data_IF_324248347093
#
_entry.id   IF_324248347093
#
_cell.length_a   1.000
_cell.length_b   1.000
_cell.length_c   1.000
_cell.angle_alpha   90.00
_cell.angle_beta   90.00
_cell.angle_gamma   90.00
#
_symmetry.space_group_name_H-M   'P 1'
#
loop_
_entity.id
_entity.type
_entity.pdbx_description
1 polymer ?
#
# COMPACT_ATOMS: atom_id res chain seq x y z
N UNK A 1 -63.94 -23.78 28.78
CA UNK A 1 -63.90 -23.11 27.21
C UNK A 1 -63.94 -22.02 26.56
N UNK A 2 -62.64 -21.25 26.53
CA UNK A 2 -62.94 -20.22 25.28
C UNK A 2 -61.20 -19.57 25.58
N UNK A 3 -60.24 -20.04 24.95
CA UNK A 3 -59.31 -18.96 24.45
C UNK A 3 -59.46 -18.41 23.73
N UNK A 4 -59.49 -16.84 23.96
CA UNK A 4 -58.73 -15.95 22.67
C UNK A 4 -57.19 -15.50 23.40
N UNK A 5 -56.14 -15.98 22.88
CA UNK A 5 -55.18 -15.26 21.49
C UNK A 5 -54.61 -14.05 22.11
N UNK A 6 -53.51 -14.20 22.91
CA UNK A 6 -52.89 -13.05 22.51
C UNK A 6 -52.10 -12.53 20.66
N UNK A 7 -52.51 -11.82 20.75
CA UNK A 7 -51.84 -10.98 19.56
C UNK A 7 -50.85 -10.08 19.66
N UNK A 8 -49.33 -11.14 19.68
CA UNK A 8 -48.15 -9.95 20.14
C UNK A 8 -48.55 -9.31 18.45
N UNK A 9 -48.62 -8.14 18.88
CA UNK A 9 -49.06 -6.65 17.95
C UNK A 9 -47.21 -6.12 17.53
N UNK A 10 -47.50 -6.46 16.02
CA UNK A 10 -45.93 -6.32 15.84
C UNK A 10 -45.78 -4.70 16.02
N UNK A 11 -44.89 -3.93 16.83
CA UNK A 11 -44.47 -2.73 16.83
C UNK A 11 -43.69 -2.09 15.90
N UNK A 12 -44.22 -1.63 15.19
CA UNK A 12 -42.84 -1.34 13.89
C UNK A 12 -41.80 -0.33 14.58
N UNK A 13 -40.88 -0.68 14.88
CA UNK A 13 -39.40 0.22 15.27
C UNK A 13 -38.96 1.29 14.24
N UNK A 14 -40.12 1.45 13.48
CA UNK A 14 -39.55 2.71 12.32
C UNK A 14 -40.55 3.94 13.01
N UNK A 15 -40.38 5.36 13.26
CA UNK A 15 -41.20 6.47 13.27
C UNK A 15 -41.82 6.29 12.51
N UNK A 16 -43.05 7.12 12.41
CA UNK A 16 -44.14 7.68 11.37
C UNK A 16 -43.34 8.46 10.34
N UNK A 17 -43.00 8.17 9.43
CA UNK A 17 -42.76 9.37 8.51
C UNK A 17 -43.94 9.70 7.59
N UNK A 18 -43.65 11.23 8.05
CA UNK A 18 -44.43 12.53 7.31
C UNK A 18 -44.45 12.35 5.79
N UNK A 19 -45.19 12.06 4.71
CA UNK A 19 -44.66 12.54 3.60
C UNK A 19 -44.57 13.67 3.82
N UNK A 20 -43.00 14.52 3.65
CA UNK A 20 -42.14 15.73 3.56
C UNK A 20 -43.01 15.53 1.61
N UNK A 21 -42.76 17.16 1.16
CA UNK A 21 -43.36 17.72 0.20
C UNK A 21 -42.17 16.97 -0.70
N UNK A 22 -42.33 16.29 -2.31
CA UNK A 22 -41.17 15.92 -2.75
C UNK A 22 -40.64 16.61 -3.15
N UNK A 23 -38.82 17.06 -2.63
CA UNK A 23 -37.76 17.89 -2.81
C UNK A 23 -37.33 17.02 -3.84
N UNK A 24 -36.86 17.30 -5.22
CA UNK A 24 -36.60 16.92 -6.24
C UNK A 24 -34.98 16.50 -5.50
N UNK A 25 -35.02 15.22 -6.07
CA UNK A 25 -33.58 14.15 -5.58
C UNK A 25 -32.90 14.84 -5.99
N UNK A 26 -31.96 15.78 -4.89
CA UNK A 26 -30.53 16.01 -5.13
C UNK A 26 -29.63 15.36 -5.55
N UNK A 27 -29.64 15.48 -7.05
CA UNK A 27 -28.97 14.96 -7.84
C UNK A 27 -27.42 14.74 -7.44
N UNK A 28 -27.48 13.11 -7.08
CA UNK A 28 -25.81 12.68 -6.44
C UNK A 28 -24.93 12.67 -7.58
N UNK A 29 -24.42 13.93 -7.85
CA UNK A 29 -23.03 13.77 -9.04
C UNK A 29 -22.42 13.29 -8.25
N UNK A 30 -21.72 12.10 -8.07
CA UNK A 30 -21.13 10.86 -8.09
C UNK A 30 -20.19 10.59 -8.94
N UNK A 31 -19.00 10.77 -9.14
CA UNK A 31 -18.11 10.65 -10.52
C UNK A 31 -17.09 10.97 -9.83
N UNK A 32 -15.65 9.67 -10.39
CA UNK A 32 -14.19 9.96 -10.32
C UNK A 32 -14.00 10.61 -11.57
N UNK A 33 -13.03 12.18 -11.24
CA UNK A 33 -12.47 12.96 -11.79
C UNK A 33 -11.41 12.31 -12.57
N UNK A 34 -11.16 11.70 -13.53
CA UNK A 34 -9.89 11.21 -14.10
C UNK A 34 -8.98 12.94 -14.10
N UNK A 35 -7.74 12.93 -13.52
CA UNK A 35 -6.87 13.91 -13.44
C UNK A 35 -7.01 14.53 -14.91
N UNK A 36 -7.04 15.42 -14.73
CA UNK A 36 -6.66 16.29 -16.11
C UNK A 36 -5.42 16.97 -16.33
N UNK A 37 -4.47 16.52 -15.63
CA UNK A 37 -3.37 17.67 -15.50
C UNK A 37 -2.06 17.19 -16.23
N UNK A 38 -1.82 18.62 -17.03
CA UNK A 38 -0.36 18.46 -17.53
C UNK A 38 0.53 17.65 -16.88
N UNK A 39 1.59 17.28 -17.94
CA UNK A 39 2.64 16.16 -16.99
C UNK A 39 3.89 16.99 -16.13
N UNK A 40 3.63 18.11 -16.02
CA UNK A 40 4.47 19.05 -15.21
C UNK A 40 3.77 19.51 -13.71
N UNK A 41 2.27 19.41 -14.02
CA UNK A 41 1.79 19.56 -12.85
C UNK A 41 1.45 18.63 -12.35
N UNK A 42 0.76 17.33 -12.60
CA UNK A 42 1.21 16.10 -12.17
C UNK A 42 2.59 15.44 -11.66
N UNK A 43 3.70 15.72 -12.29
CA UNK A 43 4.53 15.85 -11.23
C UNK A 43 5.12 16.56 -10.26
N UNK A 44 4.40 17.54 -10.58
CA UNK A 44 4.49 18.23 -9.04
C UNK A 44 3.90 17.56 -7.85
N UNK A 45 2.50 17.24 -8.42
CA UNK A 45 1.85 16.26 -7.25
C UNK A 45 2.09 15.32 -6.57
N UNK A 46 2.96 14.78 -7.71
CA UNK A 46 3.59 13.54 -7.11
C UNK A 46 5.03 13.72 -6.61
N UNK A 47 5.74 14.73 -6.79
CA UNK A 47 6.97 15.16 -5.51
C UNK A 47 6.46 15.52 -4.69
N UNK A 48 5.15 16.21 -4.36
CA UNK A 48 4.90 17.08 -3.21
C UNK A 48 4.40 16.12 -2.27
N UNK A 49 3.27 15.11 -2.90
CA UNK A 49 3.12 14.35 -2.21
C UNK A 49 3.80 13.19 -1.47
N UNK A 50 4.98 12.80 -2.50
CA UNK A 50 6.50 12.12 -2.29
C UNK A 50 6.59 12.83 -1.36
N UNK A 51 7.18 13.68 -0.67
CA UNK A 51 7.81 14.49 -0.23
C UNK A 51 6.65 14.51 1.73
N UNK A 52 5.80 14.81 1.46
CA UNK A 52 5.07 15.16 2.12
C UNK A 52 4.80 13.45 2.95
N UNK A 53 4.48 12.20 2.54
CA UNK A 53 4.63 11.04 2.86
C UNK A 53 6.12 10.80 3.31
N UNK A 54 6.58 11.32 2.82
CA UNK A 54 8.59 10.55 3.39
C UNK A 54 8.54 11.59 4.65
N UNK A 55 8.15 12.26 4.86
CA UNK A 55 8.12 13.17 6.36
C UNK A 55 7.34 12.59 7.18
N UNK A 56 5.80 12.61 7.09
CA UNK A 56 4.95 11.55 7.50
C UNK A 56 5.99 10.12 8.30
N UNK A 57 6.15 9.36 7.18
CA UNK A 57 6.78 8.00 7.06
C UNK A 57 7.45 7.98 8.88
N UNK A 58 8.40 8.81 8.91
CA UNK A 58 9.31 8.85 9.90
C UNK A 58 8.91 8.83 11.51
N UNK A 59 7.84 9.80 11.98
CA UNK A 59 7.04 8.75 13.45
C UNK A 59 6.41 8.28 12.81
N UNK A 60 5.60 7.71 11.76
CA UNK A 60 4.91 6.61 11.77
C UNK A 60 5.48 5.04 11.89
N UNK A 61 6.79 4.99 11.74
CA UNK A 61 7.23 4.41 12.10
C UNK A 61 7.90 3.79 13.10
N UNK A 62 7.65 5.08 14.24
CA UNK A 62 8.28 4.92 15.05
C UNK A 62 6.87 4.61 16.37
N UNK A 63 5.71 4.56 15.85
CA UNK A 63 4.62 3.98 16.51
C UNK A 63 4.94 2.58 16.46
N UNK A 64 5.38 1.77 16.55
CA UNK A 64 5.81 0.59 16.85
C UNK A 64 6.23 1.07 18.32
N UNK A 65 6.93 1.74 18.50
CA UNK A 65 6.84 1.68 20.29
C UNK A 65 5.92 1.94 21.12
N UNK A 66 4.86 2.29 20.53
CA UNK A 66 3.35 2.13 21.63
C UNK A 66 2.69 1.33 21.77
N UNK A 67 3.46 -0.08 21.16
CA UNK A 67 2.18 -1.29 21.36
C UNK A 67 2.09 -2.01 22.44
N UNK A 68 2.87 -1.38 23.03
CA UNK A 68 2.62 -2.08 24.60
C UNK A 68 1.43 -1.72 25.18
N UNK A 69 0.65 -0.82 24.72
CA UNK A 69 -0.58 0.25 24.80
C UNK A 69 -1.53 -1.06 24.62
N UNK A 70 -1.28 -1.16 23.33
CA UNK A 70 -2.57 -2.67 22.78
C UNK A 70 -2.31 -3.68 23.60
N UNK A 71 -3.36 -4.24 24.58
CA UNK A 71 -3.03 -5.11 25.20
C UNK A 71 -2.59 -6.50 24.46
N UNK A 72 -1.47 -7.16 24.14
CA UNK A 72 -1.32 -7.89 22.86
C UNK A 72 -0.48 -9.05 24.29
N UNK A 73 -1.05 -10.15 23.91
CA UNK A 73 -0.81 -11.80 24.40
C UNK A 73 0.87 -11.47 24.93
N UNK A 74 1.51 -11.53 25.80
CA UNK A 74 2.87 -11.88 25.91
C UNK A 74 3.61 -10.52 26.14
N UNK A 75 3.11 -9.27 25.74
CA UNK A 75 3.95 -7.79 26.08
C UNK A 75 3.38 -6.95 26.94
N UNK A 76 1.97 -7.10 27.09
CA UNK A 76 1.31 -6.69 28.45
C UNK A 76 1.49 -6.85 29.82
N UNK A 77 1.64 -8.02 29.79
CA UNK A 77 1.91 -9.01 31.16
C UNK A 77 3.21 -8.83 31.95
N UNK A 78 3.64 -7.54 31.00
CA UNK A 78 5.19 -7.31 31.52
C UNK A 78 4.81 -5.53 32.72
N UNK A 79 4.15 -4.94 31.91
CA UNK A 79 3.99 -3.78 32.49
C UNK A 79 2.79 -3.65 33.07
N UNK A 80 2.89 -3.50 34.39
CA UNK A 80 1.70 -3.50 35.11
C UNK A 80 0.90 -2.19 34.75
N UNK A 81 -0.60 -2.06 35.10
CA UNK A 81 -1.57 -0.96 34.74
C UNK A 81 -1.27 0.38 35.15
N UNK A 82 -0.67 0.65 36.17
CA UNK A 82 0.18 1.89 36.66
C UNK A 82 0.68 2.62 36.30
N UNK A 83 1.91 1.79 35.36
CA UNK A 83 3.28 2.01 34.83
C UNK A 83 3.01 2.34 33.32
N UNK A 84 1.75 1.77 32.60
CA UNK A 84 1.46 2.25 31.74
C UNK A 84 1.73 3.68 30.96
N UNK A 85 1.35 4.53 32.24
CA UNK A 85 1.06 5.81 31.79
C UNK A 85 2.36 6.81 32.33
N UNK A 86 3.18 6.14 32.80
CA UNK A 86 4.61 6.74 33.10
C UNK A 86 5.31 6.40 31.76
N UNK A 87 5.71 4.99 31.17
CA UNK A 87 5.73 4.52 30.49
C UNK A 87 5.49 4.96 29.13
N UNK A 88 4.29 5.85 29.24
CA UNK A 88 3.63 6.37 27.48
C UNK A 88 4.70 7.10 27.17
N UNK A 89 4.26 8.19 28.13
CA UNK A 89 5.59 9.34 28.53
C UNK A 89 7.09 9.47 27.95
N UNK A 90 7.57 8.44 28.87
CA UNK A 90 8.87 7.67 28.88
C UNK A 90 9.28 7.95 27.38
N UNK A 91 8.02 7.01 26.86
CA UNK A 91 8.32 6.70 25.03
C UNK A 91 8.31 8.14 24.65
N UNK A 92 7.01 8.54 24.47
CA UNK A 92 7.35 9.98 23.60
C UNK A 92 8.66 10.92 23.53
N UNK A 93 8.99 11.14 24.72
CA UNK A 93 10.00 12.13 25.35
C UNK A 93 11.25 11.06 24.49
N UNK A 94 11.65 9.84 24.88
CA UNK A 94 12.81 9.21 24.67
C UNK A 94 13.13 8.89 23.29
N UNK A 95 11.67 8.73 22.29
CA UNK A 95 11.60 8.57 20.48
C UNK A 95 12.19 9.75 20.31
N UNK A 96 13.28 9.52 19.50
CA UNK A 96 14.15 10.70 18.19
C UNK A 96 12.55 10.54 16.71
N UNK A 97 11.78 10.78 17.07
CA UNK A 97 10.65 11.27 16.12
C UNK A 97 10.92 11.60 14.49
N UNK A 98 12.19 12.15 14.25
CA UNK A 98 12.50 12.37 12.60
C UNK A 98 14.04 11.52 12.64
N UNK A 99 14.50 11.15 13.41
CA UNK A 99 15.62 10.27 13.09
C UNK A 99 15.36 8.85 11.96
N UNK A 100 16.40 8.26 11.27
CA UNK A 100 15.77 7.54 10.61
C UNK A 100 16.76 7.95 8.86
N UNK A 101 16.12 7.23 8.03
CA UNK A 101 16.66 7.21 6.27
C UNK A 101 16.53 8.69 6.02
N UNK A 102 17.69 8.99 5.15
CA UNK A 102 17.24 10.57 4.75
C UNK A 102 16.25 10.54 4.08
N UNK A 103 15.55 11.76 3.88
CA UNK A 103 14.06 12.27 3.89
C UNK A 103 14.49 12.49 2.30
N UNK A 104 15.50 12.53 1.51
CA UNK A 104 15.55 12.53 -0.09
C UNK A 104 15.22 10.87 -0.36
N UNK A 105 16.16 10.23 0.29
CA UNK A 105 16.09 8.99 -0.24
C UNK A 105 15.02 8.39 -0.19
N UNK A 106 13.98 8.48 1.22
CA UNK A 106 12.47 7.74 0.85
C UNK A 106 11.86 8.67 0.25
N UNK A 107 11.79 9.96 -0.15
CA UNK A 107 11.28 10.43 -1.17
C UNK A 107 11.50 10.25 -2.87
N UNK A 108 12.50 9.92 -2.41
CA UNK A 108 13.30 9.76 -4.25
C UNK A 108 12.46 7.69 -4.77
N UNK A 109 12.60 7.03 -3.38
CA UNK A 109 11.88 5.98 -3.78
C UNK A 109 10.11 5.69 -4.01
N UNK A 110 9.16 6.56 -3.44
CA UNK A 110 7.70 6.77 -3.22
C UNK A 110 7.73 7.45 -5.13
N UNK A 111 8.18 8.72 -5.30
CA UNK A 111 8.36 9.22 -6.28
C UNK A 111 8.74 7.90 -7.52
N UNK A 112 9.95 7.63 -7.51
CA UNK A 112 10.08 6.16 -8.54
C UNK A 112 8.70 5.19 -8.95
N UNK A 113 8.32 5.10 -7.29
CA UNK A 113 6.82 4.00 -7.55
C UNK A 113 5.94 4.62 -8.07
N UNK A 114 5.52 5.73 -7.52
CA UNK A 114 4.44 6.25 -8.25
C UNK A 114 4.02 6.66 -9.77
N UNK A 115 5.47 7.08 -10.19
CA UNK A 115 5.74 7.59 -11.56
C UNK A 115 5.55 6.37 -12.47
N UNK A 116 6.40 5.29 -11.94
CA UNK A 116 6.43 3.84 -12.76
C UNK A 116 4.88 3.50 -12.57
N UNK A 117 4.02 3.31 -11.92
CA UNK A 117 3.26 3.15 -11.63
C UNK A 117 1.62 3.88 -12.60
N UNK A 118 2.16 5.12 -12.61
CA UNK A 118 1.10 5.90 -13.55
C UNK A 118 1.46 6.04 -14.93
N UNK A 119 3.03 5.71 -15.34
CA UNK A 119 3.21 5.96 -16.53
C UNK A 119 3.16 4.25 -17.10
N UNK A 120 3.22 3.13 -16.58
CA UNK A 120 2.80 2.12 -16.78
C UNK A 120 1.30 1.75 -17.34
N UNK A 121 0.45 2.25 -16.38
CA UNK A 121 -0.61 2.42 -16.48
C UNK A 121 -1.19 3.03 -17.86
N UNK A 122 -0.59 4.16 -18.25
CA UNK A 122 -1.15 4.91 -19.54
C UNK A 122 -0.76 4.38 -20.41
N UNK A 123 0.25 3.43 -20.44
CA UNK A 123 0.69 2.67 -21.72
C UNK A 123 0.61 1.16 -22.04
N UNK A 124 -0.61 0.60 -20.98
CA UNK A 124 -0.59 -0.81 -20.83
C UNK A 124 -1.94 -0.92 -21.92
N UNK A 125 -2.14 -1.64 -23.08
CA UNK A 125 -3.15 -1.85 -23.39
C UNK A 125 -4.26 -2.85 -23.07
N UNK A 126 -4.73 -3.47 -21.68
CA UNK A 126 -5.15 -4.41 -20.91
C UNK A 126 -6.33 -4.15 -20.53
N UNK A 127 -7.41 -5.26 -21.41
CA UNK A 127 -8.95 -4.96 -21.52
C UNK A 127 -9.47 -5.06 -20.23
N UNK A 128 -8.94 -3.85 -19.22
CA UNK A 128 -10.15 -3.39 -18.37
C UNK A 128 -9.33 -2.86 -16.96
N UNK A 129 -9.88 -1.72 -16.51
CA UNK A 129 -9.60 -0.64 -15.21
C UNK A 129 -8.59 -1.49 -14.57
N UNK A 130 -8.84 -2.49 -14.08
CA UNK A 130 -8.89 -3.11 -13.00
C UNK A 130 -7.39 -4.04 -12.89
N UNK A 131 -7.65 -4.91 -14.44
CA UNK A 131 -6.57 -5.51 -14.75
C UNK A 131 -5.20 -4.59 -15.11
N UNK A 132 -5.30 -3.20 -15.87
CA UNK A 132 -4.24 -2.73 -16.25
C UNK A 132 -3.90 -2.33 -14.60
N UNK A 133 -4.56 -1.84 -13.72
CA UNK A 133 -3.73 -1.34 -12.39
C UNK A 133 -3.09 -2.11 -11.46
N UNK A 134 -3.56 -3.68 -11.82
CA UNK A 134 -3.08 -4.95 -10.87
C UNK A 134 -1.29 -5.37 -11.63
N UNK A 135 -1.19 -4.87 -12.98
CA UNK A 135 -0.36 -5.10 -14.11
C UNK A 135 0.79 -3.56 -14.23
N UNK A 136 0.02 -2.86 -13.70
CA UNK A 136 1.16 -1.32 -13.62
C UNK A 136 1.36 -1.31 -12.33
N UNK A 137 0.81 -2.01 -11.27
CA UNK A 137 1.47 -1.77 -9.97
C UNK A 137 2.66 -3.42 -9.70
N UNK A 138 2.47 -4.19 -10.46
CA UNK A 138 3.24 -5.38 -10.69
C UNK A 138 4.54 -4.73 -11.19
N UNK A 139 4.75 -4.61 -12.55
CA UNK A 139 5.61 -3.82 -13.86
C UNK A 139 6.26 -2.99 -13.06
N UNK A 140 6.00 -2.01 -12.02
CA UNK A 140 6.09 -0.96 -11.42
C UNK A 140 7.29 -1.53 -9.91
N UNK A 141 7.02 -2.82 -9.66
CA UNK A 141 7.28 -3.51 -8.32
C UNK A 141 8.61 -4.12 -9.07
N UNK A 142 8.46 -4.75 -10.17
CA UNK A 142 9.51 -5.67 -10.45
C UNK A 142 10.82 -4.29 -11.60
N UNK A 143 10.16 -3.13 -12.02
CA UNK A 143 11.33 -1.72 -12.22
C UNK A 143 11.66 -1.25 -10.88
N UNK A 144 10.83 -1.65 -9.64
CA UNK A 144 11.91 -1.06 -8.49
C UNK A 144 13.25 -2.47 -8.14
N UNK A 145 12.22 -3.27 -7.68
CA UNK A 145 13.21 -4.29 -7.84
C UNK A 145 14.65 -4.37 -8.43
N UNK A 146 14.38 -3.77 -10.00
CA UNK A 146 15.84 -4.10 -10.67
C UNK A 146 16.82 -2.73 -10.09
N UNK A 147 16.16 -1.77 -9.84
CA UNK A 147 16.98 -0.28 -9.65
C UNK A 147 17.39 -0.84 -7.97
N UNK A 148 16.41 -1.12 -7.29
CA UNK A 148 17.01 -1.27 -5.61
C UNK A 148 18.06 -1.90 -5.24
N UNK A 149 17.32 -3.43 -5.98
CA UNK A 149 17.96 -4.97 -5.53
C UNK A 149 20.13 -4.81 -5.57
N UNK A 150 20.58 -3.79 -6.41
CA UNK A 150 21.84 -4.05 -5.98
C UNK A 150 22.46 -3.01 -5.55
N UNK A 151 21.93 -2.04 -5.00
CA UNK A 151 21.81 -1.00 -3.66
C UNK A 151 21.26 -2.16 -2.49
N UNK A 152 20.98 -2.60 -2.31
CA UNK A 152 20.38 -3.78 -1.42
C UNK A 152 21.75 -4.40 -0.92
N UNK A 153 22.34 -5.15 -2.26
CA UNK A 153 22.99 -5.98 -1.84
C UNK A 153 24.83 -5.29 -1.72
N UNK A 154 24.48 -4.71 -2.39
CA UNK A 154 25.88 -3.25 -2.02
C UNK A 154 26.03 -3.19 -0.18
N UNK A 155 24.80 -2.64 0.19
CA UNK A 155 24.83 -2.45 1.72
C UNK A 155 24.80 -3.61 1.94
N UNK A 156 24.60 -4.64 2.14
CA UNK A 156 24.16 -5.65 3.01
C UNK A 156 25.99 -6.39 2.94
N UNK A 157 26.84 -6.44 2.18
CA UNK A 157 27.85 -6.92 2.05
C UNK A 157 28.81 -5.53 2.81
N UNK A 158 28.40 -4.66 2.61
CA UNK A 158 29.21 -3.59 3.45
C UNK A 158 28.71 -3.63 4.63
N UNK A 159 27.57 -3.94 5.89
CA UNK A 159 27.06 -4.08 6.84
C UNK A 159 27.32 -5.57 7.25
N UNK A 160 28.32 -6.69 6.65
CA UNK A 160 28.54 -8.23 6.65
C UNK A 160 28.89 -8.16 8.15
N UNK A 161 28.15 -8.78 8.83
CA UNK A 161 29.35 -8.92 10.37
C UNK A 161 30.27 -10.50 9.64
N UNK A 162 31.56 -10.06 10.02
CA UNK A 162 32.00 -11.57 9.85
C UNK A 162 33.93 -10.79 10.06
N UNK A 163 34.51 -10.04 10.51
CA UNK A 163 36.06 -9.47 10.66
C UNK A 163 35.98 -8.01 10.92
N UNK A 164 36.93 -7.35 10.78
CA UNK A 164 37.63 -5.55 10.84
C UNK A 164 36.43 -5.31 9.75
N UNK A 165 36.25 -4.22 10.04
CA UNK A 165 35.00 -3.20 9.20
C UNK A 165 35.98 -3.06 7.80
N UNK A 166 35.49 -4.48 6.62
CA UNK A 166 36.03 -4.11 5.38
C UNK A 166 36.27 -2.86 5.10
N UNK A 167 34.75 -2.56 5.12
CA UNK A 167 34.35 -1.16 4.14
C UNK A 167 33.71 -0.30 4.71
N UNK A 168 34.16 1.05 4.37
CA UNK A 168 33.41 2.53 4.90
C UNK A 168 31.96 2.38 4.73
N UNK A 169 31.52 2.00 3.92
CA UNK A 169 29.92 1.87 3.09
C UNK A 169 30.24 1.45 1.81
N UNK A 170 28.94 1.68 1.40
CA UNK A 170 28.82 1.19 -0.16
C UNK A 170 29.39 1.41 -1.33
N UNK A 171 29.75 3.27 -1.38
CA UNK A 171 30.68 3.38 -2.28
C UNK A 171 32.76 2.47 -2.41
N UNK A 172 32.40 2.10 -0.95
CA UNK A 172 34.14 1.38 -0.86
C UNK A 172 34.06 0.03 -1.38
N UNK A 173 32.55 -0.43 -1.16
CA UNK A 173 32.71 -2.01 -1.72
C UNK A 173 32.48 -2.05 -3.10
N UNK A 174 32.16 -0.91 -3.80
CA UNK A 174 32.26 -0.80 -5.40
C UNK A 174 33.28 -0.26 -6.18
N UNK A 175 34.21 0.48 -5.16
CA UNK A 175 35.63 0.92 -5.56
C UNK A 175 36.51 -0.15 -5.40
N UNK A 176 36.41 -1.67 -4.30
CA UNK A 176 37.27 -2.43 -4.25
C UNK A 176 36.68 -3.48 -5.13
N UNK A 177 35.20 -3.80 -5.46
CA UNK A 177 34.96 -4.30 -6.25
C UNK A 177 36.09 -4.09 -7.91
N UNK A 178 35.33 -2.87 -8.15
CA UNK A 178 36.15 -2.62 -9.46
C UNK A 178 37.25 -2.56 -9.70
N UNK A 179 38.22 -2.24 -8.58
CA UNK A 179 39.86 -2.60 -8.96
C UNK A 179 40.36 -3.88 -8.92
N UNK A 180 39.45 -4.91 -7.64
CA UNK A 180 39.73 -5.84 -7.33
C UNK A 180 39.46 -7.10 -8.90
N UNK A 181 38.24 -7.21 -9.10
CA UNK A 181 37.65 -8.05 -9.76
C UNK A 181 35.92 -7.46 -9.99
N UNK A 182 36.11 -6.61 -11.67
CA UNK A 182 34.51 -6.35 -11.60
C UNK A 182 33.31 -7.28 -12.27
N UNK A 183 34.04 -8.60 -12.55
CA UNK A 183 33.11 -9.40 -12.79
C UNK A 183 32.30 -10.15 -11.03
N UNK A 184 32.49 -9.37 -10.12
CA UNK A 184 31.65 -9.39 -8.76
C UNK A 184 30.98 -8.51 -9.19
N UNK A 185 30.46 -7.44 -10.10
CA UNK A 185 29.76 -6.75 -10.08
C UNK A 185 27.94 -7.05 -10.67
N UNK A 186 28.44 -8.02 -11.27
CA UNK A 186 27.37 -9.09 -12.25
C UNK A 186 26.93 -9.96 -11.11
N UNK A 187 27.68 -10.57 -10.61
CA UNK A 187 26.90 -11.36 -8.95
C UNK A 187 25.89 -10.18 -7.95
N UNK A 188 26.06 -9.08 -7.85
CA UNK A 188 24.89 -8.25 -7.20
C UNK A 188 23.58 -8.86 -7.78
N UNK A 189 22.97 -9.02 -9.11
CA UNK A 189 21.73 -9.62 -9.51
C UNK A 189 21.53 -10.80 -9.36
N UNK A 190 22.45 -11.79 -8.07
CA UNK A 190 21.86 -12.63 -7.93
C UNK A 190 20.81 -12.65 -7.15
N UNK A 191 19.74 -13.50 -7.51
CA UNK A 191 18.28 -13.52 -6.33
C UNK A 191 17.56 -12.81 -6.91
N UNK A 192 17.67 -12.03 -7.89
CA UNK A 192 16.82 -10.69 -8.52
C UNK A 192 15.48 -11.39 -8.86
N UNK A 193 15.38 -12.17 -9.32
CA UNK A 193 14.07 -13.41 -9.63
C UNK A 193 13.31 -13.17 -8.38
N UNK A 194 13.79 -13.79 -7.48
CA UNK A 194 12.49 -13.69 -6.22
C UNK A 194 12.83 -12.72 -5.17
N UNK A 195 13.26 -11.64 -5.56
CA UNK A 195 12.92 -10.27 -5.48
C UNK A 195 11.93 -9.16 -5.94
N UNK A 196 11.99 -9.60 -7.38
CA UNK A 196 10.96 -9.11 -8.21
C UNK A 196 9.80 -9.73 -8.09
N UNK A 197 9.83 -11.22 -8.37
CA UNK A 197 8.82 -11.99 -7.80
C UNK A 197 7.70 -11.41 -6.68
N UNK A 198 8.71 -11.13 -5.50
CA UNK A 198 8.01 -10.70 -4.40
C UNK A 198 7.45 -9.36 -4.64
N UNK A 199 7.90 -8.44 -5.29
CA UNK A 199 8.01 -7.03 -5.26
C UNK A 199 6.79 -6.73 -6.59
N UNK A 200 6.55 -7.57 -7.42
CA UNK A 200 5.52 -7.91 -8.32
C UNK A 200 4.44 -8.05 -7.64
N UNK A 201 4.10 -9.32 -6.60
CA UNK A 201 2.74 -9.35 -5.68
C UNK A 201 2.46 -8.39 -5.29
N UNK A 202 3.83 -8.11 -4.64
CA UNK A 202 3.27 -6.37 -3.29
C UNK A 202 2.86 -5.59 -3.94
N UNK A 203 3.68 -4.88 -5.17
CA UNK A 203 2.84 -4.04 -5.55
C UNK A 203 1.47 -3.93 -6.33
N UNK A 204 1.90 -5.03 -7.07
CA UNK A 204 -0.06 -5.61 -7.75
C UNK A 204 -0.50 -5.34 -7.03
N UNK A 205 -0.58 -6.26 -5.71
CA UNK A 205 -1.54 -5.95 -5.02
C UNK A 205 -2.14 -4.84 -4.22
N UNK A 206 -0.87 -3.83 -4.06
CA UNK A 206 -1.37 -2.33 -3.42
C UNK A 206 -1.79 -1.36 -4.36
N UNK A 207 -1.14 -1.45 -5.72
CA UNK A 207 -1.61 -0.58 -6.42
C UNK A 207 -3.04 -1.14 -7.26
N UNK A 208 -3.05 -2.00 -7.56
CA UNK A 208 -4.00 -2.93 -8.65
C UNK A 208 -5.52 -2.57 -7.28
N UNK A 209 -5.53 -2.89 -6.03
CA UNK A 209 -6.71 -3.04 -5.04
C UNK A 209 -7.07 -1.25 -5.20
N UNK A 210 -6.04 -0.70 -5.31
CA UNK A 210 -6.54 0.93 -5.29
C UNK A 210 -6.92 1.30 -6.01
N UNK A 211 -6.43 0.95 -7.71
CA UNK A 211 -6.94 1.45 -9.13
C UNK A 211 -8.59 0.70 -9.25
N UNK A 212 -8.89 -0.41 -8.45
CA UNK A 212 -9.84 -1.18 -9.00
C UNK A 212 -11.07 -0.16 -8.13
N UNK A 213 -10.43 0.06 -6.94
CA UNK A 213 -11.65 0.83 -6.04
C UNK A 213 -11.65 2.07 -6.04
N UNK A 214 -10.61 2.88 -6.57
CA UNK A 214 -10.95 4.63 -6.96
C UNK A 214 -12.05 4.60 -7.50
N UNK A 215 -12.55 3.58 -8.48
CA UNK A 215 -12.90 3.63 -9.74
C UNK A 215 -14.74 3.49 -9.17
N UNK A 216 -14.86 2.83 -8.46
CA UNK A 216 -16.28 2.48 -8.08
C UNK A 216 -17.72 3.03 -7.85
N UNK A 217 -16.58 4.50 -7.58
CA UNK A 217 -17.98 5.56 -6.95
C UNK A 217 -18.56 5.45 -5.33
N UNK A 218 -17.99 4.27 -4.91
CA UNK A 218 -18.50 3.97 -3.82
C UNK A 218 -18.06 4.57 -2.03
N UNK A 219 -16.77 5.99 -2.70
CA UNK A 219 -15.81 6.20 -1.60
C UNK A 219 -16.20 7.41 -1.31
N UNK A 220 -16.87 7.61 -0.28
CA UNK A 220 -17.95 9.13 0.03
C UNK A 220 -16.92 10.01 0.76
N UNK A 221 -16.29 9.47 1.32
CA UNK A 221 -15.02 10.35 2.24
C UNK A 221 -13.46 9.56 1.97
N UNK A 222 -12.63 10.50 2.26
CA UNK A 222 -11.11 10.60 2.45
C UNK A 222 -10.83 8.88 2.97
N UNK A 223 -11.24 9.25 4.58
CA UNK A 223 -11.29 7.93 5.20
C UNK A 223 -11.23 6.60 5.08
N UNK A 224 -12.24 6.52 4.16
CA UNK A 224 -12.63 5.31 3.45
C UNK A 224 -11.59 4.86 2.40
N UNK A 225 -10.89 5.67 1.21
CA UNK A 225 -10.19 5.55 0.69
C UNK A 225 -9.10 5.40 1.07
N UNK A 226 -8.40 5.63 2.45
CA UNK A 226 -7.34 5.25 3.38
C UNK A 226 -7.36 3.70 3.67
N UNK A 227 -8.97 3.38 3.70
CA UNK A 227 -8.81 2.40 4.54
C UNK A 227 -8.89 1.16 3.45
N UNK A 228 -8.79 1.41 2.18
CA UNK A 228 -9.26 0.20 1.06
C UNK A 228 -7.54 0.51 0.66
N UNK A 229 -6.65 1.62 0.64
CA UNK A 229 -5.51 1.69 0.44
C UNK A 229 -4.61 0.92 0.98
N UNK A 230 -5.17 0.94 2.36
CA UNK A 230 -4.11 0.59 3.63
C UNK A 230 -4.53 -1.38 3.42
N UNK A 231 -5.89 -1.50 3.50
CA UNK A 231 -6.02 -2.79 2.62
C UNK A 231 -5.32 -3.83 1.66
N UNK A 232 -5.21 -3.03 0.72
CA UNK A 232 -4.46 -3.34 -0.64
C UNK A 232 -2.88 -3.26 -0.47
N UNK A 233 -2.41 -2.49 0.87
CA UNK A 233 -1.07 -2.76 1.13
C UNK A 233 -1.14 -3.45 2.29
N UNK A 234 -1.46 -3.92 2.87
CA UNK A 234 -1.57 -5.27 4.17
C UNK A 234 -1.64 -6.36 3.19
N UNK A 235 -2.72 -6.65 1.86
CA UNK A 235 -2.68 -7.33 1.17
C UNK A 235 -1.44 -7.79 0.34
N UNK A 236 -0.83 -6.80 -0.28
CA UNK A 236 0.63 -6.96 -0.84
C UNK A 236 1.83 -7.32 -0.01
N UNK A 237 1.68 -6.65 0.97
CA UNK A 237 2.55 -7.37 2.43
C UNK A 237 2.74 -8.97 2.38
N UNK A 238 1.26 -9.55 3.17
CA UNK A 238 0.86 -10.85 3.16
C UNK A 238 1.43 -11.83 1.60
N UNK A 239 1.02 -11.09 0.64
CA UNK A 239 1.49 -11.92 -0.71
C UNK A 239 2.60 -11.81 -0.81
N UNK A 240 3.72 -11.23 -0.29
CA UNK A 240 4.88 -11.29 -0.58
C UNK A 240 6.13 -11.95 0.32
N UNK A 241 5.06 -11.59 1.43
CA UNK A 241 5.86 -12.20 2.74
C UNK A 241 6.37 -14.03 2.49
N UNK A 242 6.06 -14.83 1.62
CA UNK A 242 6.55 -16.00 1.41
C UNK A 242 7.87 -16.05 0.45
N UNK A 243 7.73 -14.64 -0.64
CA UNK A 243 9.54 -14.88 -0.82
C UNK A 243 10.89 -14.01 0.23
N UNK A 244 9.80 -13.00 0.77
CA UNK A 244 10.79 -12.33 1.34
C UNK A 244 11.18 -13.61 2.65
N UNK A 245 10.76 -14.16 3.07
CA UNK A 245 10.99 -14.98 4.37
C UNK A 245 11.74 -15.98 3.87
N UNK A 246 11.13 -17.12 2.57
CA UNK A 246 12.70 -17.62 1.80
C UNK A 246 13.71 -17.21 1.60
N UNK A 247 14.06 -16.07 0.98
CA UNK A 247 14.70 -15.17 0.67
C UNK A 247 16.16 -15.21 1.99
N UNK A 248 15.13 -14.91 2.88
CA UNK A 248 16.04 -14.56 4.13
C UNK A 248 17.03 -15.81 4.44
N UNK A 249 15.77 -16.80 5.00
CA UNK A 249 16.33 -17.75 5.39
C UNK A 249 17.04 -18.59 4.71
N UNK A 250 16.91 -18.29 2.96
CA UNK A 250 18.03 -18.91 2.35
C UNK A 250 19.47 -18.32 2.36
N UNK A 251 19.27 -17.06 2.63
CA UNK A 251 20.96 -16.14 2.70
C UNK A 251 21.29 -16.69 3.82
N UNK A 252 20.71 -16.25 5.04
CA UNK A 252 21.16 -16.80 6.17
C UNK A 252 22.03 -18.30 6.60
N UNK A 253 21.21 -19.23 5.80
CA UNK A 253 21.57 -20.36 5.96
C UNK A 253 23.12 -20.48 5.31
N UNK A 254 22.92 -19.69 3.89
CA UNK A 254 24.25 -20.09 2.74
C UNK A 254 25.08 -19.68 3.35
N UNK A 255 24.80 -18.44 4.17
CA UNK A 255 26.40 -18.06 5.50
C UNK A 255 27.03 -18.65 5.75
N UNK A 256 26.05 -19.62 6.33
CA UNK A 256 26.91 -21.05 7.27
C UNK A 256 27.46 -22.40 6.75
N UNK A 257 26.84 -22.30 5.11
CA UNK A 257 27.36 -23.62 5.13
C UNK A 257 28.28 -23.64 4.58
N UNK A 258 29.52 -24.73 4.77
CA UNK A 258 30.97 -24.82 4.12
C UNK A 258 30.41 -25.29 3.01
N UNK A 259 29.56 -26.13 2.26
CA UNK A 259 29.26 -27.01 1.05
C UNK A 259 28.79 -26.32 0.55
N UNK A 260 27.95 -27.13 -0.78
CA UNK A 260 27.00 -26.37 -1.77
C UNK A 260 26.31 -25.29 -1.10
N UNK A 261 25.22 -24.65 -1.55
CA UNK A 261 24.75 -23.48 -1.04
C UNK A 261 23.38 -24.25 -1.48
N UNK A 262 22.79 -24.04 -0.57
CA UNK A 262 21.22 -24.78 -0.32
C UNK A 262 20.64 -23.82 -1.60
N UNK A 263 19.47 -24.76 -2.45
CA UNK A 263 18.55 -24.00 -3.44
C UNK A 263 17.33 -23.32 -3.21
N UNK A 264 16.71 -22.25 -3.37
CA UNK A 264 15.27 -21.96 -3.28
C UNK A 264 14.59 -23.29 -3.41
N UNK A 265 14.17 -24.45 -4.29
CA UNK A 265 13.62 -25.62 -4.34
C UNK A 265 14.11 -26.38 -3.36
N UNK A 266 15.37 -26.62 -2.91
CA UNK A 266 15.65 -27.52 -1.91
C UNK A 266 14.95 -27.25 -0.60
N UNK A 267 15.30 -26.00 -0.33
CA UNK A 267 14.75 -25.28 0.76
C UNK A 267 13.49 -25.61 0.70
N UNK A 268 12.33 -25.18 0.19
CA UNK A 268 11.13 -24.90 0.23
C UNK A 268 10.59 -26.09 0.34
N UNK A 269 11.10 -27.43 -0.39
CA UNK A 269 10.85 -29.25 -0.26
C UNK A 269 11.16 -29.82 1.56
N UNK A 270 12.26 -29.17 1.97
CA UNK A 270 12.22 -29.47 3.10
C UNK A 270 11.76 -29.06 4.13
N UNK A 271 11.00 -27.31 3.67
CA UNK A 271 10.48 -26.70 5.22
C UNK A 271 8.95 -27.25 4.73
N UNK A 272 8.76 -27.74 3.70
CA UNK A 272 7.24 -28.54 3.55
C UNK A 272 7.28 -29.59 4.02
N UNK A 273 8.49 -30.84 3.76
CA UNK A 273 8.39 -31.66 4.30
C UNK A 273 8.36 -31.71 6.20
N UNK A 274 9.16 -31.27 6.90
CA UNK A 274 9.08 -31.30 8.39
C UNK A 274 8.49 -30.11 9.04
N UNK A 275 7.69 -28.99 8.46
CA UNK A 275 6.95 -28.08 9.09
C UNK A 275 5.65 -27.71 8.38
N UNK A 276 5.59 -28.24 7.56
CA UNK A 276 4.18 -27.54 6.66
C UNK A 276 4.78 -26.04 6.00
N UNK A 277 3.73 -25.84 4.92
CA UNK A 277 3.87 -24.87 3.97
C UNK A 277 3.27 -23.35 4.92
N UNK A 278 2.39 -23.75 6.03
CA UNK A 278 2.26 -22.62 7.13
C UNK A 278 3.45 -22.07 7.69
N UNK A 279 4.83 -22.65 7.62
CA UNK A 279 6.05 -22.35 8.23
C UNK A 279 6.10 -21.08 7.77
N UNK A 280 6.34 -20.58 6.55
CA UNK A 280 6.48 -19.58 5.95
C UNK A 280 6.21 -18.34 5.91
N UNK A 281 4.79 -18.29 6.66
CA UNK A 281 4.66 -17.01 7.40
C UNK A 281 4.79 -16.89 8.93
N UNK A 282 5.80 -17.64 9.47
CA UNK A 282 5.57 -17.68 10.68
C UNK A 282 6.67 -16.22 11.01
N UNK A 283 6.47 -15.30 11.73
CA UNK A 283 7.03 -14.12 12.37
C UNK A 283 6.27 -12.93 11.62
N UNK A 284 4.94 -13.01 10.55
CA UNK A 284 4.02 -12.30 9.95
C UNK A 284 3.94 -11.37 10.95
N UNK A 285 3.04 -11.52 11.75
CA UNK A 285 2.34 -10.49 12.49
C UNK A 285 3.60 -10.06 13.68
N UNK A 286 4.54 -10.39 13.79
CA UNK A 286 5.46 -10.00 14.69
C UNK A 286 6.45 -8.69 14.07
N UNK A 287 5.96 -9.01 12.50
CA UNK A 287 6.49 -7.83 11.43
C UNK A 287 5.19 -6.58 11.44
N UNK A 288 4.44 -6.60 12.43
CA UNK A 288 3.47 -5.43 12.58
C UNK A 288 3.16 -5.13 11.27
N UNK A 289 2.59 -5.89 10.55
CA UNK A 289 2.34 -5.59 9.03
C UNK A 289 1.37 -4.28 8.59
N UNK A 290 0.42 -4.13 9.39
CA UNK A 290 -0.66 -3.31 9.72
C UNK A 290 -0.38 -1.86 9.85
N UNK A 291 0.52 -1.57 11.12
CA UNK A 291 1.83 -0.31 10.89
C UNK A 291 2.16 0.23 9.55
N UNK A 292 3.01 -1.32 9.36
CA UNK A 292 3.92 -0.78 8.31
C UNK A 292 3.40 -0.47 6.80
N UNK A 293 2.37 -0.65 6.78
CA UNK A 293 1.26 -0.23 5.70
C UNK A 293 1.36 0.80 5.55
N UNK A 294 0.61 1.80 6.82
CA UNK A 294 0.15 2.92 6.74
C UNK A 294 1.15 4.05 6.00
N UNK A 295 2.46 3.92 5.75
CA UNK A 295 2.77 5.26 4.94
C UNK A 295 2.56 4.61 3.20
N UNK A 296 2.21 3.27 3.34
CA UNK A 296 1.93 3.00 1.48
C UNK A 296 0.47 3.68 1.05
N UNK A 297 -0.27 3.41 2.49
CA UNK A 297 -1.37 4.09 2.11
C UNK A 297 -2.03 4.95 2.10
N UNK A 298 -0.87 5.75 3.20
CA UNK A 298 -1.16 7.66 2.96
C UNK A 298 -0.10 7.93 2.11
N UNK A 299 0.80 7.02 0.69
CA UNK A 299 1.07 7.64 -0.38
C UNK A 299 -0.07 8.24 -1.74
N UNK A 300 -0.82 7.06 -1.46
CA UNK A 300 -1.51 6.43 -2.10
C UNK A 300 -2.79 7.35 -2.30
N UNK A 301 -3.39 7.57 -1.00
CA UNK A 301 -4.59 8.41 -0.30
C UNK A 301 -4.44 10.13 -1.03
N UNK A 302 -3.13 10.32 -0.56
CA UNK A 302 -2.52 11.72 -0.68
C UNK A 302 -2.65 11.72 -2.01
N UNK A 303 -2.17 11.21 -2.64
CA UNK A 303 -1.46 11.42 -4.27
C UNK A 303 -3.33 11.54 -4.92
N UNK A 304 -4.02 10.64 -4.86
CA UNK A 304 -5.88 10.50 -5.18
C UNK A 304 -6.08 11.88 -4.78
N UNK A 305 -5.96 12.85 -3.25
CA UNK A 305 -6.55 13.43 -2.89
C UNK A 305 -6.06 14.66 -3.55
N UNK A 306 -5.25 14.60 -3.85
CA UNK A 306 -4.12 15.96 -4.36
C UNK A 306 -4.14 16.36 -5.42
N UNK A 307 -4.25 15.00 -6.61
CA UNK A 307 -4.57 15.09 -7.97
C UNK A 307 -5.93 15.55 -8.26
N UNK A 308 -7.04 15.13 -7.44
CA UNK A 308 -8.07 15.74 -7.55
C UNK A 308 -8.45 16.98 -7.15
N UNK A 309 -7.94 17.45 -6.07
CA UNK A 309 -8.36 18.58 -5.48
C UNK A 309 -7.82 19.82 -6.61
N UNK A 310 -6.66 19.78 -7.20
CA UNK A 310 -5.73 20.17 -7.72
C UNK A 310 -6.47 20.64 -9.69
N UNK A 311 -7.09 19.43 -9.80
CA UNK A 311 -7.70 19.06 -10.73
C UNK A 311 -9.19 19.87 -10.72
N UNK A 312 -9.38 19.69 -9.21
CA UNK A 312 -10.95 20.54 -9.29
C UNK A 312 -10.57 22.16 -9.34
N UNK A 313 -9.20 22.50 -8.91
CA UNK A 313 -8.97 24.17 -8.45
C UNK A 313 -8.59 24.27 -9.95
N UNK A 314 -7.98 24.13 -10.75
CA UNK A 314 -8.18 24.19 -12.49
C UNK A 314 -9.17 24.36 -13.15
N UNK A 315 -9.86 23.20 -12.97
CA UNK A 315 -11.36 23.02 -13.69
C UNK A 315 -12.30 22.69 -12.75
N UNK A 316 -12.93 24.61 -12.76
CA UNK A 316 -14.36 24.67 -11.82
C UNK A 316 -15.23 24.01 -12.00
N UNK A 317 -15.16 23.75 -13.46
CA UNK A 317 -16.07 23.60 -14.61
C UNK A 317 -16.39 22.28 -13.91
N UNK A 318 -15.38 20.96 -13.68
CA UNK A 318 -15.66 19.84 -13.51
C UNK A 318 -16.26 19.08 -11.92
N UNK A 319 -16.26 20.47 -11.13
CA UNK A 319 -16.91 20.18 -9.97
C UNK A 319 -18.22 19.78 -9.90
N UNK A 320 -18.90 20.31 -11.07
CA UNK A 320 -20.30 20.22 -11.44
C UNK A 320 -20.78 19.42 -12.33
N UNK A 321 -20.18 18.51 -13.41
CA UNK A 321 -20.23 17.06 -14.21
C UNK A 321 -20.29 15.66 -13.64
N UNK A 322 -21.57 15.23 -13.94
CA UNK A 322 -21.28 13.74 -13.43
C UNK A 322 -20.05 13.21 -14.55
N UNK A 323 -20.09 12.00 -13.80
CA UNK A 323 -19.41 10.79 -14.44
C UNK A 323 -20.24 9.72 -14.43
N UNK A 324 -20.56 9.32 -15.43
CA UNK A 324 -20.95 7.91 -15.81
C UNK A 324 -19.77 7.15 -15.22
N UNK A 325 -20.10 6.10 -14.35
CA UNK A 325 -19.38 5.22 -13.46
C UNK A 325 -19.29 3.85 -14.83
N UNK A 326 -18.37 3.69 -15.36
CA UNK A 326 -17.95 2.22 -15.71
C UNK A 326 -17.99 1.24 -14.69
N UNK A 327 -19.21 0.25 -14.68
CA UNK A 327 -19.57 0.31 -13.41
C UNK A 327 -18.41 -0.92 -12.70
N UNK A 328 -18.65 -0.97 -11.34
CA UNK A 328 -17.88 -1.53 -10.19
C UNK A 328 -17.44 -3.51 -10.47
N UNK A 329 -16.46 -4.08 -10.39
CA UNK A 329 -16.61 -5.60 -10.05
C UNK A 329 -18.00 -6.43 -9.41
N UNK A 330 -18.43 -5.55 -8.56
CA UNK A 330 -19.40 -6.47 -7.66
C UNK A 330 -21.16 -5.64 -8.05
N UNK A 331 -20.72 -5.53 -9.41
CA UNK A 331 -21.96 -4.88 -9.43
C UNK A 331 -22.79 -5.48 -10.57
N UNK A 332 -24.15 -6.10 -10.48
CA UNK A 332 -25.21 -7.14 -11.27
C UNK A 332 -25.21 -5.89 -12.31
N UNK A 333 -25.03 -6.77 -13.56
CA UNK A 333 -25.04 -5.87 -14.57
C UNK A 333 -26.46 -4.98 -14.47
N UNK A 334 -26.18 -3.95 -14.51
CA UNK A 334 -27.37 -3.19 -13.94
C UNK A 334 -27.49 -2.14 -15.20
N UNK A 335 -28.72 -1.76 -16.10
CA UNK A 335 -28.73 -1.31 -16.95
C UNK A 335 -28.38 0.16 -17.57
N UNK A 336 -27.63 0.58 -18.74
CA UNK A 336 -27.18 1.60 -19.06
C UNK A 336 -27.49 2.75 -18.29
N UNK A 337 -27.53 3.22 -17.75
CA UNK A 337 -27.85 5.25 -16.94
C UNK A 337 -27.74 5.63 -18.33
N UNK A 338 -28.80 7.04 -19.02
CA UNK A 338 -29.53 7.32 -19.78
C UNK A 338 -28.38 8.69 -20.33
N UNK A 339 -27.91 8.23 -21.48
CA UNK A 339 -27.02 9.13 -22.30
C UNK A 339 -27.65 10.44 -22.37
N UNK A 340 -28.38 11.20 -21.88
CA UNK A 340 -28.87 12.69 -22.05
C UNK A 340 -30.13 13.17 -21.06
N UNK A 341 -29.16 14.11 -20.39
CA UNK A 341 -30.06 15.19 -19.47
C UNK A 341 -31.32 16.24 -21.05
N UNK A 342 -32.12 15.88 -20.12
CA UNK A 342 -32.99 17.41 -21.22
C UNK A 342 -32.57 18.50 -20.86
N UNK A 343 -32.56 19.69 -22.08
CA UNK A 343 -32.22 20.82 -21.79
C UNK A 343 -33.56 21.34 -21.03
N UNK A 344 -33.16 22.39 -19.73
CA UNK A 344 -34.01 23.17 -19.44
C UNK A 344 -34.64 24.28 -20.05
N UNK A 345 -35.55 24.50 -20.94
CA UNK A 345 -36.04 25.34 -21.36
C UNK A 345 -37.54 25.90 -20.59
N UNK A 346 -37.71 27.03 -19.85
CA UNK A 346 -38.98 27.65 -19.24
C UNK A 346 -39.49 27.94 -20.20
N UNK A 347 -40.72 27.41 -20.56
CA UNK A 347 -41.62 28.56 -21.00
C UNK A 347 -42.93 28.61 -19.89
N UNK A 348 -42.19 30.68 -19.76
CA UNK A 348 -42.52 31.33 -18.74
C UNK A 348 -44.36 31.61 -19.66
N UNK A 349 -45.16 31.36 -18.50
CA UNK A 349 -46.66 32.03 -18.42
C UNK A 349 -47.05 32.37 -17.06
#
# INVERSE_FOLDING_TARGET
MLASSGTAGYHPSYALRTAAEFEEPRVRVQGYTEPRLTRVQHSAVVLGVSAATALLKRPLVKMDAFYFLSDVPGESNRIYASDKRAQFFRTIFSVRWFSGQPLLWSMLEYVFLLASFTWLRERLPWGGNTLRGFAAGGLAGVMYAAVRHPYDVLRTTSEAVGGPKKFKGVGDVVKTALREKPSVLLGVYRGVTAVACGRLVQFGAQFGVYNATRYDGVYHHTCMLFLYCHLGAVLGLFLQYPFLSVKQQLHLRNQFTRGRPHTYRSYIREVRARHGITKVFDGFFTSRPMLNAVPAALLMTLYDVCTRSYTEFIHPELRKLHAEVDQPIFSASGASYASSLPAYEFAGK
#
